data_IF_354294957186
#
_entry.id   IF_354294957186
#
_cell.length_a   1.000
_cell.length_b   1.000
_cell.length_c   1.000
_cell.angle_alpha   90.00
_cell.angle_beta   90.00
_cell.angle_gamma   90.00
#
_symmetry.space_group_name_H-M   'P 1'
#
loop_
_entity.id
_entity.type
_entity.pdbx_description
1 polymer ?
#
# COMPACT_ATOMS: atom_id res chain seq x y z
N UNK A 1 -19.23 7.06 -7.93
CA UNK A 1 -20.11 5.64 -8.02
C UNK A 1 -18.41 4.23 -8.47
N UNK A 2 -18.43 3.72 -7.28
CA UNK A 2 -17.04 2.59 -7.88
C UNK A 2 -18.45 2.13 -9.21
N UNK A 3 -16.86 2.19 -10.33
CA UNK A 3 -17.77 1.46 -11.76
C UNK A 3 -18.21 0.04 -10.93
N UNK A 4 -19.01 -1.17 -12.08
CA UNK A 4 -18.96 -2.22 -11.43
C UNK A 4 -18.99 -2.99 -12.89
N UNK A 5 -17.97 -4.07 -13.21
CA UNK A 5 -18.20 -4.99 -14.37
C UNK A 5 -19.21 -5.92 -14.04
N UNK A 6 -20.03 -6.49 -13.16
CA UNK A 6 -20.93 -7.40 -12.71
C UNK A 6 -19.78 -8.82 -12.57
N UNK A 7 -18.34 -8.56 -12.82
CA UNK A 7 -17.75 -9.60 -12.61
C UNK A 7 -17.02 -9.56 -11.79
N UNK A 8 -16.81 -10.66 -10.97
CA UNK A 8 -15.77 -10.80 -9.30
C UNK A 8 -14.53 -11.70 -9.71
N UNK A 9 -13.71 -11.61 -8.86
CA UNK A 9 -12.39 -12.33 -8.92
C UNK A 9 -12.19 -12.44 -6.93
N UNK A 10 -12.19 -13.80 -6.76
CA UNK A 10 -12.47 -14.27 -5.30
C UNK A 10 -10.96 -14.28 -5.17
N UNK A 11 -10.22 -13.98 -3.95
CA UNK A 11 -8.82 -14.42 -3.56
C UNK A 11 -9.39 -16.11 -2.54
N UNK A 12 -8.15 -16.60 -2.27
CA UNK A 12 -8.13 -17.56 -1.79
C UNK A 12 -8.78 -17.38 -0.10
N UNK A 13 -8.23 -16.19 0.55
CA UNK A 13 -8.58 -15.34 1.80
C UNK A 13 -10.47 -15.29 2.01
N UNK A 14 -10.96 -15.37 0.85
CA UNK A 14 -12.30 -15.15 0.80
C UNK A 14 -12.31 -13.21 0.60
N UNK A 15 -11.39 -12.76 0.08
CA UNK A 15 -11.42 -11.38 -0.64
C UNK A 15 -11.73 -11.32 -1.86
N UNK A 16 -12.74 -10.09 -2.37
CA UNK A 16 -13.63 -10.14 -2.89
C UNK A 16 -13.17 -8.74 -4.21
N UNK A 17 -13.22 -8.73 -4.93
CA UNK A 17 -12.59 -7.64 -5.88
C UNK A 17 -13.15 -7.56 -7.40
N UNK A 18 -13.54 -6.74 -7.82
CA UNK A 18 -14.13 -6.46 -9.63
C UNK A 18 -12.93 -7.44 -10.54
N UNK A 19 -13.25 -7.95 -11.54
CA UNK A 19 -11.91 -8.67 -12.67
C UNK A 19 -11.12 -7.57 -12.74
N UNK A 20 -9.75 -8.14 -13.09
CA UNK A 20 -9.10 -7.45 -13.76
C UNK A 20 -8.58 -7.33 -15.03
N UNK A 21 -9.01 -8.05 -15.89
CA UNK A 21 -8.94 -8.18 -17.08
C UNK A 21 -9.41 -6.79 -18.00
N UNK A 22 -8.48 -6.23 -18.65
CA UNK A 22 -8.79 -5.75 -19.88
C UNK A 22 -8.73 -3.99 -18.84
N UNK A 23 -7.95 -3.79 -18.21
CA UNK A 23 -7.60 -2.92 -17.07
C UNK A 23 -6.07 -2.62 -16.86
N UNK A 24 -5.06 -3.01 -17.44
CA UNK A 24 -3.60 -2.76 -17.23
C UNK A 24 -3.28 -3.59 -16.04
N UNK A 25 -1.72 -3.83 -16.34
CA UNK A 25 -1.44 -4.51 -14.98
C UNK A 25 -0.26 -3.51 -14.94
N UNK A 26 -0.52 -2.05 -13.52
CA UNK A 26 -0.09 -1.27 -13.16
C UNK A 26 1.15 -1.44 -12.19
N UNK A 27 0.97 -2.83 -11.63
CA UNK A 27 1.67 -3.51 -10.62
C UNK A 27 3.27 -3.85 -11.19
N UNK A 28 3.10 -4.53 -12.84
CA UNK A 28 4.04 -4.75 -13.45
C UNK A 28 4.99 -4.13 -14.03
N UNK A 29 4.64 -2.70 -14.42
CA UNK A 29 5.44 -1.98 -14.47
C UNK A 29 6.58 -1.60 -13.83
N UNK A 30 7.81 -1.04 -14.67
CA UNK A 30 9.05 -0.70 -13.41
C UNK A 30 9.03 0.65 -13.30
N UNK A 31 8.58 0.41 -12.07
CA UNK A 31 7.81 1.79 -11.24
C UNK A 31 8.92 2.75 -11.29
N UNK A 32 9.80 2.30 -11.10
CA UNK A 32 10.98 3.38 -10.54
C UNK A 32 11.57 3.94 -12.19
N UNK A 33 11.18 3.13 -13.36
CA UNK A 33 11.73 3.47 -14.39
C UNK A 33 10.73 4.93 -15.10
N UNK A 34 9.42 4.29 -14.54
CA UNK A 34 8.02 5.41 -14.77
C UNK A 34 8.60 6.43 -13.91
N UNK A 35 9.17 6.18 -12.77
CA UNK A 35 9.77 8.00 -12.02
C UNK A 35 10.22 8.49 -12.81
N UNK A 36 11.55 8.09 -13.46
CA UNK A 36 12.80 8.85 -13.90
C UNK A 36 11.99 9.55 -15.22
N UNK A 37 11.00 8.80 -15.96
CA UNK A 37 10.32 9.10 -17.34
C UNK A 37 9.28 10.22 -17.25
N UNK A 38 8.74 10.31 -15.99
CA UNK A 38 8.03 11.04 -15.53
C UNK A 38 8.50 12.51 -14.98
N UNK A 39 9.61 12.36 -14.52
CA UNK A 39 10.64 13.44 -13.82
C UNK A 39 11.21 13.97 -15.18
N UNK A 40 11.69 13.42 -16.33
CA UNK A 40 12.26 13.95 -17.30
C UNK A 40 11.27 14.65 -18.02
N UNK A 41 9.60 14.05 -18.27
CA UNK A 41 9.02 14.95 -18.73
C UNK A 41 8.25 15.98 -17.97
N UNK A 42 8.99 16.57 -16.85
CA UNK A 42 8.37 17.90 -16.46
C UNK A 42 7.75 17.48 -15.48
N UNK A 43 6.64 16.35 -15.15
CA UNK A 43 5.76 15.65 -14.27
C UNK A 43 6.56 15.29 -12.83
N UNK A 44 7.49 16.41 -12.05
CA UNK A 44 8.03 15.95 -10.88
C UNK A 44 7.52 15.69 -9.69
N UNK A 45 5.64 16.43 -9.63
CA UNK A 45 5.12 15.79 -8.47
C UNK A 45 4.60 14.33 -8.77
N UNK A 46 4.38 14.04 -10.34
CA UNK A 46 3.75 12.46 -10.72
C UNK A 46 4.67 11.87 -10.03
N UNK A 47 5.96 11.93 -10.52
CA UNK A 47 7.47 11.22 -10.15
C UNK A 47 7.16 10.93 -8.71
N UNK A 48 7.57 11.73 -7.80
CA UNK A 48 7.29 11.59 -6.41
C UNK A 48 6.36 10.50 -5.38
N UNK A 49 5.57 10.60 -6.59
CA UNK A 49 4.32 9.90 -6.09
C UNK A 49 4.74 8.10 -6.35
N UNK A 50 5.03 8.08 -8.00
CA UNK A 50 5.37 6.44 -8.56
C UNK A 50 6.72 6.17 -7.91
N UNK A 51 7.80 6.96 -7.60
CA UNK A 51 8.86 6.93 -6.71
C UNK A 51 8.72 6.09 -5.48
N UNK A 52 7.51 7.28 -4.93
CA UNK A 52 7.69 6.87 -3.52
C UNK A 52 6.60 5.13 -3.10
N UNK A 53 6.11 4.64 -3.88
CA UNK A 53 5.24 3.53 -4.17
C UNK A 53 6.57 2.67 -4.78
N UNK A 54 7.45 2.86 -5.88
CA UNK A 54 8.41 1.80 -6.09
C UNK A 54 9.58 1.91 -4.72
N UNK A 55 9.75 2.53 -4.46
CA UNK A 55 10.04 2.33 -2.91
C UNK A 55 9.76 1.08 -1.72
N UNK A 56 8.26 1.88 -1.48
CA UNK A 56 7.65 0.68 -0.87
C UNK A 56 8.26 -0.90 -1.62
N UNK A 57 7.51 -1.03 -2.54
CA UNK A 57 7.85 -2.16 -3.74
C UNK A 57 9.11 -2.86 -3.39
N UNK A 58 10.27 -1.72 -2.79
CA UNK A 58 11.21 -2.24 -2.82
C UNK A 58 11.86 -2.68 -1.65
N UNK A 59 11.61 -2.15 -0.80
CA UNK A 59 11.92 -2.24 1.01
C UNK A 59 10.94 -2.29 1.56
N UNK A 60 9.83 -2.98 1.29
CA UNK A 60 8.30 -2.89 2.35
C UNK A 60 8.18 -2.12 3.28
N UNK A 61 8.99 -0.63 3.38
CA UNK A 61 8.80 0.58 4.22
C UNK A 61 7.46 1.19 3.98
N UNK A 62 6.90 0.65 4.83
CA UNK A 62 5.12 1.64 4.94
C UNK A 62 5.20 3.19 4.95
N UNK A 63 6.48 3.90 5.76
CA UNK A 63 6.56 5.05 6.12
C UNK A 63 6.48 5.73 4.25
N UNK A 64 7.10 5.04 3.26
CA UNK A 64 7.12 5.80 1.77
C UNK A 64 5.75 6.05 1.31
N UNK A 65 4.48 5.06 1.83
CA UNK A 65 2.98 5.28 1.49
C UNK A 65 2.59 6.17 1.83
N UNK A 66 2.98 6.24 3.48
CA UNK A 66 2.35 7.22 4.51
C UNK A 66 2.60 8.54 3.82
N UNK A 67 3.82 8.83 3.28
CA UNK A 67 4.53 10.24 2.45
C UNK A 67 3.17 10.44 1.75
N UNK A 68 3.44 9.32 0.87
CA UNK A 68 3.09 9.96 -0.66
C UNK A 68 0.91 9.93 -0.27
N UNK A 69 0.84 9.32 0.19
CA UNK A 69 -0.99 9.38 0.64
C UNK A 69 -1.03 10.63 1.41
N UNK A 70 -0.29 11.05 2.73
CA UNK A 70 -1.19 12.37 3.56
C UNK A 70 -0.52 13.81 2.30
N UNK A 71 0.97 13.38 1.25
CA UNK A 71 0.95 14.49 0.59
C UNK A 71 0.26 14.81 -0.49
N UNK A 72 -0.61 13.75 -1.21
CA UNK A 72 -1.61 13.85 -2.03
C UNK A 72 -2.66 14.45 -1.16
N UNK A 73 -3.64 13.81 -0.06
CA UNK A 73 -4.48 14.29 0.76
C UNK A 73 -4.44 15.93 0.80
N UNK A 74 -3.18 16.56 1.28
CA UNK A 74 -2.88 17.47 1.28
C UNK A 74 -3.22 18.45 0.56
N UNK A 75 -2.48 18.49 -0.80
CA UNK A 75 -1.63 19.12 -2.05
C UNK A 75 -2.61 19.22 -3.11
N UNK A 76 -3.25 17.68 -3.39
CA UNK A 76 -3.63 17.30 -4.92
C UNK A 76 -4.52 17.33 -5.20
N UNK A 77 -5.36 16.43 -4.06
CA UNK A 77 -6.19 15.54 -4.65
C UNK A 77 -7.84 16.29 -3.81
N UNK A 78 -7.40 17.34 -3.14
CA UNK A 78 -8.62 16.97 -1.74
C UNK A 78 -7.99 19.12 -1.14
N UNK A 79 -9.26 19.87 -1.69
CA UNK A 79 -8.94 20.86 -0.60
C UNK A 79 -8.36 20.82 0.76
N UNK A 80 -8.22 19.77 1.61
CA UNK A 80 -7.37 19.65 2.61
C UNK A 80 -7.77 18.14 3.11
N UNK A 81 -7.39 18.09 4.61
CA UNK A 81 -6.98 16.52 5.00
C UNK A 81 -8.38 15.89 5.12
N UNK A 82 -9.09 16.65 5.96
CA UNK A 82 -10.17 16.69 6.56
C UNK A 82 -11.33 15.85 5.86
N UNK A 83 -11.74 16.69 4.44
CA UNK A 83 -12.48 16.93 3.52
C UNK A 83 -12.15 15.65 2.43
N UNK A 84 -10.94 15.26 2.59
CA UNK A 84 -10.01 13.79 1.92
C UNK A 84 -10.64 12.73 2.81
N UNK A 85 -10.22 12.88 3.76
CA UNK A 85 -10.63 11.55 4.92
C UNK A 85 -12.59 11.27 4.57
N UNK A 86 -13.15 12.67 4.65
CA UNK A 86 -14.81 12.35 4.65
C UNK A 86 -14.84 11.85 3.01
N UNK A 87 -14.26 12.32 2.22
CA UNK A 87 -14.15 11.80 0.85
C UNK A 87 -14.20 10.38 0.36
N UNK A 88 -13.30 10.35 1.19
CA UNK A 88 -12.68 8.34 1.28
C UNK A 88 -13.69 8.03 1.83
N UNK A 89 -14.00 8.24 3.03
CA UNK A 89 -14.74 7.15 3.60
C UNK A 89 -16.13 6.77 3.02
N UNK A 90 -16.68 7.66 2.03
CA UNK A 90 -17.86 7.17 1.21
C UNK A 90 -16.98 6.25 0.24
N UNK A 91 -16.04 6.07 -0.69
CA UNK A 91 -15.37 4.99 -1.00
C UNK A 91 -15.41 3.37 -0.49
N UNK A 92 -15.24 3.57 0.85
CA UNK A 92 -15.34 2.57 1.63
C UNK A 92 -16.82 2.02 2.10
N UNK A 93 -17.94 3.11 1.90
CA UNK A 93 -19.04 2.36 1.86
C UNK A 93 -19.37 2.12 0.40
N UNK A 94 -19.21 2.62 -0.66
CA UNK A 94 -19.48 1.85 -2.15
C UNK A 94 -18.70 0.55 -2.14
N UNK A 95 -17.55 0.75 -1.64
CA UNK A 95 -17.43 -0.74 -1.29
C UNK A 95 -18.08 -2.10 -0.56
N UNK A 96 -18.48 -1.29 0.88
CA UNK A 96 -18.96 -2.24 1.40
C UNK A 96 -20.37 -2.91 0.77
N UNK A 97 -21.10 -2.01 0.20
CA UNK A 97 -22.35 -2.12 -0.76
C UNK A 97 -21.90 -2.80 -1.49
N UNK A 98 -21.10 -2.93 -1.83
CA UNK A 98 -20.38 -3.56 -3.56
C UNK A 98 -19.79 -5.08 -3.01
N UNK A 99 -18.93 -5.34 -2.14
CA UNK A 99 -18.08 -6.39 -2.00
C UNK A 99 -18.83 -7.08 -0.36
N UNK A 100 -19.66 -6.23 0.31
CA UNK A 100 -19.70 -7.06 1.75
C UNK A 100 -18.43 -6.28 3.13
N UNK A 101 -19.09 -5.47 4.01
CA UNK A 101 -18.54 -4.65 4.96
C UNK A 101 -17.14 -5.70 5.28
N UNK A 102 -15.68 -5.00 5.12
CA UNK A 102 -14.77 -4.90 5.59
C UNK A 102 -13.87 -6.07 4.88
N UNK A 103 -14.75 -6.34 3.47
CA UNK A 103 -14.00 -7.34 2.74
C UNK A 103 -12.72 -6.75 2.38
N UNK A 104 -12.19 -5.87 2.49
CA UNK A 104 -10.50 -5.39 2.32
C UNK A 104 -9.46 -5.70 3.08
N UNK A 105 -9.87 -6.08 4.31
CA UNK A 105 -9.83 -6.80 5.70
C UNK A 105 -9.42 -8.33 5.31
N UNK A 106 -10.08 -9.06 4.34
CA UNK A 106 -9.97 -10.14 4.41
C UNK A 106 -8.67 -10.94 4.09
N UNK A 107 -7.58 -9.77 3.35
CA UNK A 107 -6.10 -10.11 2.54
C UNK A 107 -6.21 -10.22 1.63
N UNK A 108 -6.40 -8.96 0.19
CA UNK A 108 -6.44 -8.69 -1.10
C UNK A 108 -4.78 -9.12 -1.29
N UNK A 109 -3.87 -9.08 -1.89
CA UNK A 109 -2.80 -9.16 -2.45
C UNK A 109 -2.49 -7.91 -2.60
N UNK A 110 -1.30 -7.73 -1.78
CA UNK A 110 -0.41 -6.19 -2.23
C UNK A 110 -0.35 -5.55 -3.33
N UNK A 111 0.07 -6.43 -4.65
CA UNK A 111 0.12 -5.98 -5.71
C UNK A 111 -1.09 -5.27 -6.21
N UNK A 112 -2.50 -6.42 -6.03
CA UNK A 112 -3.29 -5.79 -6.50
C UNK A 112 -3.83 -4.71 -5.64
N UNK A 113 -3.48 -3.84 -4.49
CA UNK A 113 -3.46 -2.68 -4.33
C UNK A 113 -2.48 -1.47 -5.27
N UNK A 114 -1.54 -1.50 -5.32
CA UNK A 114 -0.25 -1.15 -5.79
C UNK A 114 -0.93 -1.00 -7.52
N UNK A 115 -1.21 -2.13 -8.15
CA UNK A 115 -1.80 -1.96 -9.89
C UNK A 115 -2.93 -1.33 -9.29
N UNK A 116 -4.28 -1.03 -8.41
CA UNK A 116 -5.56 -0.28 -8.78
C UNK A 116 -5.13 1.15 -8.23
N UNK A 117 -4.05 1.25 -7.45
CA UNK A 117 -3.63 2.58 -6.93
C UNK A 117 -2.99 3.34 -8.15
N UNK A 118 -1.69 2.62 -8.91
CA UNK A 118 -0.85 3.33 -9.67
C UNK A 118 -2.24 3.65 -10.67
N UNK A 119 -2.85 2.93 -11.27
CA UNK A 119 -3.68 3.13 -12.51
C UNK A 119 -4.63 4.18 -11.92
N UNK A 120 -5.37 4.37 -10.78
CA UNK A 120 -6.17 5.96 -10.21
C UNK A 120 -5.63 6.47 -10.11
N UNK A 121 -3.98 6.50 -10.32
CA UNK A 121 -3.06 7.94 -9.56
C UNK A 121 -3.42 8.32 -11.14
N UNK A 122 -2.95 7.69 -12.14
CA UNK A 122 -2.64 8.23 -13.72
C UNK A 122 -3.97 8.55 -14.16
N UNK A 123 -4.99 8.05 -14.02
CA UNK A 123 -6.49 8.02 -14.55
C UNK A 123 -7.11 9.56 -14.14
N UNK A 124 -6.38 9.79 -12.65
CA UNK A 124 -6.40 11.42 -11.77
C UNK A 124 -5.50 12.40 -12.95
N UNK A 125 -4.63 12.13 -12.82
CA UNK A 125 -3.63 12.91 -13.70
C UNK A 125 -4.11 13.20 -15.03
N UNK A 126 -4.37 12.18 -15.69
CA UNK A 126 -4.94 12.10 -17.09
C UNK A 126 -6.31 12.95 -16.92
N UNK A 127 -6.62 13.16 -15.78
CA UNK A 127 -8.73 14.04 -15.74
C UNK A 127 -9.67 13.15 -16.18
N UNK A 128 -9.63 12.08 -16.08
CA UNK A 128 -10.65 10.95 -16.17
C UNK A 128 -11.44 11.53 -15.10
N UNK A 129 -13.03 11.32 -15.89
CA UNK A 129 -14.15 11.44 -14.31
C UNK A 129 -15.20 10.64 -14.67
N UNK A 130 -14.97 9.52 -15.11
CA UNK A 130 -15.32 7.87 -15.11
C UNK A 130 -16.11 7.79 -13.50
N UNK A 131 -15.09 7.65 -12.86
CA UNK A 131 -15.30 7.62 -11.54
C UNK A 131 -14.25 8.94 -10.69
N UNK A 132 -14.43 8.72 -8.89
CA UNK A 132 -13.37 9.47 -8.19
C UNK A 132 -12.43 8.88 -7.76
N UNK A 133 -11.30 9.29 -9.01
CA UNK A 133 -9.88 8.12 -9.00
C UNK A 133 -9.12 8.78 -7.84
N UNK A 134 -9.21 10.15 -7.60
CA UNK A 134 -8.49 10.87 -5.96
C UNK A 134 -8.88 9.91 -4.84
N UNK A 135 -10.06 9.49 -4.76
CA UNK A 135 -10.73 8.71 -3.48
C UNK A 135 -10.41 7.21 -3.22
N UNK A 136 -10.39 6.81 -4.81
CA UNK A 136 -9.73 5.64 -5.14
C UNK A 136 -8.56 5.26 -4.67
N UNK A 137 -7.75 6.52 -5.00
CA UNK A 137 -6.09 6.40 -4.79
C UNK A 137 -6.18 6.06 -3.47
N UNK A 138 -6.45 7.60 -3.04
CA UNK A 138 -5.97 7.03 -1.24
C UNK A 138 -6.91 5.86 -0.73
N UNK A 139 -7.83 5.19 -0.95
CA UNK A 139 -8.22 3.96 -0.48
C UNK A 139 -7.42 2.82 -0.71
N UNK A 140 -7.11 2.72 -1.64
CA UNK A 140 -6.14 1.38 -2.25
C UNK A 140 -4.86 1.80 -1.18
N UNK A 141 -3.96 2.79 -1.46
CA UNK A 141 -3.01 3.11 -0.23
C UNK A 141 -3.46 2.84 0.90
N UNK A 142 -4.56 3.18 1.79
CA UNK A 142 -4.79 2.99 2.95
C UNK A 142 -5.06 1.53 3.27
N UNK A 143 -5.43 1.06 2.13
CA UNK A 143 -5.75 -0.91 2.18
C UNK A 143 -4.69 -1.39 2.57
N UNK A 144 -3.29 -0.80 1.42
CA UNK A 144 -2.26 -1.71 1.40
C UNK A 144 -1.44 -1.73 2.37
N UNK A 145 -1.72 -0.10 3.18
CA UNK A 145 -0.80 0.03 4.76
C UNK A 145 -1.35 -1.21 5.61
N UNK A 146 -2.83 -0.91 5.86
CA UNK A 146 -3.18 -1.70 6.58
C UNK A 146 -2.83 -3.52 6.38
N UNK A 147 -3.63 -3.59 5.51
CA UNK A 147 -2.95 -4.83 4.34
C UNK A 147 -1.32 -5.24 5.04
N UNK A 148 -0.30 -4.52 4.65
CA UNK A 148 0.68 -5.13 5.14
C UNK A 148 1.22 -5.19 6.82
N UNK A 149 0.89 -3.87 7.60
CA UNK A 149 1.08 -4.06 8.86
C UNK A 149 -0.22 -5.73 9.35
N UNK A 150 -1.36 -5.82 9.18
CA UNK A 150 -1.90 -6.78 9.84
C UNK A 150 -1.99 -8.04 9.35
N UNK A 151 -1.41 -8.43 8.20
CA UNK A 151 -1.71 -9.52 7.35
C UNK A 151 -0.15 -10.13 6.63
N UNK A 152 0.95 -8.98 6.07
CA UNK A 152 1.78 -9.74 5.38
C UNK A 152 2.88 -9.26 6.28
N UNK A 153 3.07 -8.11 7.29
CA UNK A 153 4.09 -7.81 8.04
C UNK A 153 3.63 -8.50 9.94
N UNK A 154 3.06 -9.42 9.37
CA UNK A 154 2.67 -9.87 11.01
C UNK A 154 4.10 -10.79 11.31
N UNK A 155 4.24 -10.23 12.88
CA UNK A 155 5.86 -10.29 13.93
C UNK A 155 5.81 -11.87 13.48
N UNK A 156 6.47 -12.60 12.87
CA UNK A 156 6.44 -14.09 12.90
C UNK A 156 6.73 -14.18 14.14
N UNK A 157 5.99 -14.47 15.12
CA UNK A 157 5.08 -14.69 16.60
C UNK A 157 6.31 -16.00 16.92
N UNK A 158 6.75 -17.08 16.12
CA UNK A 158 7.39 -17.79 16.49
C UNK A 158 8.78 -18.34 16.07
N UNK A 159 9.38 -17.06 16.01
CA UNK A 159 11.00 -16.80 15.93
C UNK A 159 11.46 -16.69 17.42
N UNK A 160 12.25 -17.64 17.65
CA UNK A 160 12.65 -17.31 19.21
C UNK A 160 13.94 -16.29 18.76
N UNK A 161 13.99 -14.90 19.51
CA UNK A 161 15.28 -14.10 19.36
C UNK A 161 16.27 -14.92 20.77
N UNK A 162 17.27 -15.39 19.89
CA UNK A 162 18.32 -15.67 20.53
C UNK A 162 18.90 -14.32 21.67
N UNK A 163 19.07 -13.49 20.72
CA UNK A 163 19.76 -12.05 21.38
C UNK A 163 19.41 -11.88 22.32
N UNK A 164 19.45 -11.98 23.69
CA UNK A 164 18.66 -11.37 24.69
C UNK A 164 18.94 -9.97 25.02
N UNK A 165 19.80 -9.25 24.43
CA UNK A 165 20.60 -7.87 24.31
C UNK A 165 20.07 -6.77 23.50
N UNK A 166 19.24 -7.61 22.49
CA UNK A 166 18.71 -6.65 21.61
C UNK A 166 17.31 -6.02 22.09
N UNK A 167 17.51 -4.42 21.71
CA UNK A 167 16.12 -3.67 21.90
C UNK A 167 14.78 -4.19 21.58
N UNK A 168 14.59 -4.93 20.48
CA UNK A 168 13.67 -5.35 19.61
C UNK A 168 13.32 -6.77 20.47
N UNK A 169 14.10 -7.10 21.52
CA UNK A 169 13.69 -8.82 22.18
C UNK A 169 12.74 -8.89 22.99
N UNK A 170 11.60 -9.01 23.10
CA UNK A 170 10.63 -8.73 23.98
C UNK A 170 10.56 -10.73 24.14
N UNK A 171 11.06 -10.78 25.67
CA UNK A 171 10.83 -12.15 26.19
C UNK A 171 10.65 -13.55 24.88
N UNK A 172 12.23 -13.10 24.34
CA UNK A 172 12.80 -14.05 23.02
C UNK A 172 11.48 -13.99 22.09
N UNK A 173 11.20 -13.16 22.04
CA UNK A 173 10.05 -12.65 20.44
C UNK A 173 10.46 -11.39 20.02
N UNK A 174 11.02 -11.00 19.15
CA UNK A 174 11.49 -9.99 18.13
C UNK A 174 10.26 -9.45 17.54
N UNK A 175 9.99 -8.08 17.95
CA UNK A 175 9.35 -7.66 17.58
C UNK A 175 9.91 -6.15 16.74
N UNK A 176 11.32 -6.84 16.27
CA UNK A 176 11.58 -5.65 14.98
C UNK A 176 10.67 -5.71 13.83
N UNK A 177 10.48 -4.37 13.21
CA UNK A 177 9.58 -4.39 11.89
C UNK A 177 10.73 -4.37 10.99
N UNK A 178 11.83 -4.82 11.25
CA UNK A 178 12.62 -4.80 9.92
C UNK A 178 13.30 -6.21 9.86
N UNK A 179 12.75 -6.65 8.65
CA UNK A 179 13.80 -7.77 8.38
C UNK A 179 15.34 -8.07 8.42
N UNK A 180 15.98 -6.88 8.56
CA UNK A 180 16.76 -6.20 8.82
C UNK A 180 17.72 -5.41 9.11
N UNK A 181 17.34 -5.54 10.82
CA UNK A 181 17.56 -4.23 11.70
C UNK A 181 18.79 -4.46 11.91
N UNK A 182 19.69 -3.27 12.05
CA UNK A 182 20.84 -2.96 12.58
C UNK A 182 20.81 -2.90 13.98
N UNK A 183 21.34 -3.84 15.22
CA UNK A 183 20.84 -4.25 16.89
C UNK A 183 21.70 -2.56 17.04
N UNK A 184 21.01 -1.85 17.39
CA UNK A 184 21.81 -0.37 17.88
C UNK A 184 22.39 -0.68 19.02
N UNK A 185 22.35 -1.44 19.80
CA UNK A 185 23.32 -1.72 21.29
C UNK A 185 24.37 -2.46 20.91
N UNK A 186 24.60 -3.35 19.78
CA UNK A 186 25.65 -4.21 19.74
C UNK A 186 26.39 -3.75 18.25
N UNK A 187 25.88 -2.72 17.39
CA UNK A 187 26.36 -2.42 16.02
C UNK A 187 26.44 -4.06 15.19
N UNK A 188 25.87 -4.82 15.46
CA UNK A 188 25.77 -6.05 14.65
C UNK A 188 24.58 -5.79 13.49
N UNK A 189 24.24 -6.06 12.25
CA UNK A 189 23.68 -6.50 11.63
C UNK A 189 22.55 -7.35 12.20
N UNK A 190 21.32 -7.34 12.41
CA UNK A 190 20.21 -8.87 12.56
C UNK A 190 20.08 -9.76 11.63
N UNK A 191 21.01 -10.59 10.88
CA UNK A 191 20.93 -10.95 9.97
C UNK A 191 20.50 -12.41 10.49
N UNK A 192 19.55 -12.86 10.76
CA UNK A 192 18.79 -14.13 10.66
C UNK A 192 19.36 -14.72 12.62
N UNK A 193 19.29 -13.64 13.12
CA UNK A 193 19.32 -14.37 14.64
C UNK A 193 17.97 -15.18 15.22
N UNK A 194 17.14 -15.32 14.56
CA UNK A 194 15.88 -16.21 14.34
C UNK A 194 16.45 -17.95 13.76
N UNK A 195 16.71 -18.60 14.85
CA UNK A 195 16.96 -20.45 14.09
C UNK A 195 15.27 -20.75 13.82
N UNK A 196 15.17 -21.59 12.53
CA UNK A 196 14.18 -22.63 12.84
C UNK A 196 13.78 -23.42 13.61
#
# INVERSE_FOLDING_TARGET
MIQDSGNRREYETGAVRDIQEGKGRCDLMPLGVVAELLLEGGCGGASTVIEGIYKYQTTHYVGYLRAVVTNFMKSDGFPDLFTALLEVSKHFEEGALKYGENNWQKGIPESSYIDSAVRHYLKWLRGDDDERHDRAFVWNIMCLIWTHEHITDKPVTDKKCVETDCFYNNDCICTSPLTSAVNPTAGKECINYCED
#
